data_IF_945691885666
#
_entry.id   IF_945691885666
#
_cell.length_a   1.000
_cell.length_b   1.000
_cell.length_c   1.000
_cell.angle_alpha   90.00
_cell.angle_beta   90.00
_cell.angle_gamma   90.00
#
_symmetry.space_group_name_H-M   'P 1'
#
loop_
_entity.id
_entity.type
_entity.pdbx_description
1 polymer ?
#
# COMPACT_ATOMS: atom_id res chain seq x y z
N UNK A 1 -49.57 -55.53 30.66
CA UNK A 1 -49.11 -57.06 30.34
C UNK A 1 -48.77 -56.93 29.16
N UNK A 2 -47.56 -57.30 29.02
CA UNK A 2 -46.67 -58.28 28.47
C UNK A 2 -47.12 -59.14 27.73
N UNK A 3 -46.43 -59.02 26.40
CA UNK A 3 -46.31 -60.18 25.44
C UNK A 3 -44.93 -60.10 24.62
N UNK A 4 -44.56 -61.47 24.59
CA UNK A 4 -43.28 -61.79 25.37
C UNK A 4 -42.49 -61.77 23.98
N UNK A 5 -40.71 -61.48 24.01
CA UNK A 5 -39.89 -63.18 23.49
C UNK A 5 -40.25 -64.07 22.48
N UNK A 6 -39.42 -64.37 21.89
CA UNK A 6 -37.85 -64.86 22.23
C UNK A 6 -37.32 -64.75 20.77
N UNK A 7 -35.70 -65.18 20.23
CA UNK A 7 -35.05 -65.86 19.91
C UNK A 7 -34.39 -65.35 18.29
N UNK A 8 -33.01 -65.17 18.10
CA UNK A 8 -32.49 -65.89 17.33
C UNK A 8 -31.62 -64.96 16.32
N UNK A 9 -30.26 -65.26 15.82
CA UNK A 9 -29.10 -66.10 16.65
C UNK A 9 -27.71 -65.20 16.14
N UNK A 10 -26.77 -65.06 16.67
CA UNK A 10 -25.43 -65.22 16.01
C UNK A 10 -24.99 -63.76 14.94
N UNK A 11 -24.38 -63.12 15.43
CA UNK A 11 -22.87 -62.97 15.69
C UNK A 11 -22.11 -63.52 14.44
N UNK A 12 -21.41 -62.72 13.80
CA UNK A 12 -19.91 -62.49 13.28
C UNK A 12 -19.69 -61.30 13.64
N UNK A 13 -18.11 -61.32 14.20
CA UNK A 13 -17.29 -60.55 14.55
C UNK A 13 -15.91 -59.90 13.60
N UNK A 14 -15.68 -59.02 14.17
CA UNK A 14 -14.30 -58.52 13.57
C UNK A 14 -13.60 -58.00 12.29
N UNK A 15 -13.62 -56.55 11.92
CA UNK A 15 -12.51 -55.70 12.03
C UNK A 15 -12.62 -54.37 12.81
N UNK A 16 -11.23 -54.13 13.16
CA UNK A 16 -10.91 -52.72 13.87
C UNK A 16 -11.31 -51.66 12.81
N UNK A 17 -11.86 -50.00 13.25
CA UNK A 17 -11.76 -49.04 12.51
C UNK A 17 -11.93 -47.94 13.07
N UNK A 18 -11.22 -46.91 13.41
CA UNK A 18 -11.01 -45.72 14.12
C UNK A 18 -12.24 -44.84 14.21
N UNK A 19 -12.31 -44.21 15.61
CA UNK A 19 -13.24 -42.88 15.48
C UNK A 19 -12.75 -41.85 14.69
N UNK A 20 -14.01 -40.92 14.09
CA UNK A 20 -13.25 -39.52 13.94
C UNK A 20 -14.90 -39.14 13.87
N UNK A 21 -14.78 -37.70 14.58
CA UNK A 21 -15.71 -36.81 15.22
C UNK A 21 -16.09 -36.16 13.88
N UNK A 22 -16.89 -36.18 13.15
CA UNK A 22 -17.28 -35.00 12.13
C UNK A 22 -17.28 -33.25 12.99
N UNK A 23 -15.84 -32.91 12.52
CA UNK A 23 -16.05 -31.32 13.29
C UNK A 23 -17.08 -31.31 11.65
N UNK A 24 -17.92 -29.74 12.23
CA UNK A 24 -18.82 -29.09 11.46
C UNK A 24 -17.68 -28.28 10.74
N UNK A 25 -18.18 -28.50 9.51
CA UNK A 25 -17.46 -27.58 8.25
C UNK A 25 -17.67 -26.65 8.36
N UNK A 26 -16.65 -25.39 8.80
CA UNK A 26 -16.92 -24.38 8.36
C UNK A 26 -17.05 -24.04 7.07
N UNK A 27 -17.68 -23.36 6.71
CA UNK A 27 -18.19 -22.77 4.95
C UNK A 27 -16.52 -21.52 4.89
N UNK A 28 -15.86 -22.13 4.00
CA UNK A 28 -15.02 -21.01 3.44
C UNK A 28 -15.56 -19.85 2.76
N UNK A 29 -16.26 -19.18 3.39
CA UNK A 29 -16.99 -18.05 3.12
C UNK A 29 -15.86 -16.75 2.59
N UNK A 30 -15.94 -16.92 1.16
CA UNK A 30 -15.75 -15.94 0.09
C UNK A 30 -15.11 -14.90 0.98
N UNK A 31 -13.43 -14.93 1.62
CA UNK A 31 -12.62 -13.65 1.81
C UNK A 31 -11.24 -13.46 0.66
N UNK A 32 -11.60 -14.36 -0.50
CA UNK A 32 -10.82 -14.19 -1.67
C UNK A 32 -11.69 -12.90 -2.58
N UNK A 33 -11.55 -11.49 -1.88
CA UNK A 33 -11.84 -10.35 -2.55
C UNK A 33 -10.93 -9.32 -2.12
N UNK A 34 -9.52 -9.16 -2.59
CA UNK A 34 -8.28 -7.96 -2.01
C UNK A 34 -7.16 -8.22 -2.82
N UNK A 35 -7.06 -9.19 -4.22
CA UNK A 35 -6.08 -9.32 -5.27
C UNK A 35 -5.98 -8.49 -5.81
N UNK A 36 -5.86 -6.81 -5.57
CA UNK A 36 -5.28 -5.74 -6.22
C UNK A 36 -3.95 -6.47 -6.89
N UNK A 37 -3.83 -6.46 -8.07
CA UNK A 37 -2.45 -6.97 -8.76
C UNK A 37 -1.60 -6.57 -8.20
N UNK A 38 -0.38 -7.32 -7.85
CA UNK A 38 0.99 -6.86 -6.88
C UNK A 38 1.85 -6.20 -7.54
N UNK A 39 1.48 -5.58 -8.97
CA UNK A 39 2.22 -4.40 -9.67
C UNK A 39 2.16 -3.01 -8.74
N UNK A 40 1.87 -2.80 -7.85
CA UNK A 40 1.62 -1.43 -6.98
C UNK A 40 2.60 -1.63 -6.64
N UNK A 41 3.18 -2.86 -6.25
CA UNK A 41 4.26 -2.94 -4.94
C UNK A 41 5.51 -2.59 -4.96
N UNK A 42 5.94 -2.14 -6.55
CA UNK A 42 6.99 -1.93 -6.97
C UNK A 42 7.60 -0.41 -7.18
N UNK A 43 6.71 0.35 -7.26
CA UNK A 43 6.97 1.36 -8.04
C UNK A 43 7.32 2.83 -7.12
N UNK A 44 8.18 3.54 -7.44
CA UNK A 44 8.69 4.69 -6.34
C UNK A 44 7.44 5.72 -5.80
N UNK A 45 7.57 5.90 -4.36
CA UNK A 45 6.46 6.89 -4.75
C UNK A 45 7.45 8.35 -4.19
N UNK A 46 6.37 8.92 -4.94
CA UNK A 46 6.53 10.47 -5.39
C UNK A 46 6.02 11.14 -4.53
N UNK A 47 6.45 12.23 -3.24
CA UNK A 47 5.85 12.98 -2.07
C UNK A 47 5.87 14.33 -2.63
N UNK A 48 4.87 15.13 -3.05
CA UNK A 48 4.96 16.62 -2.83
C UNK A 48 4.20 17.06 -2.08
N UNK A 49 5.13 17.72 -1.12
CA UNK A 49 4.86 18.63 0.06
C UNK A 49 4.42 20.07 -0.92
N UNK A 50 2.90 20.47 -0.93
CA UNK A 50 2.80 21.86 -2.03
C UNK A 50 1.99 22.81 -0.95
N UNK A 51 2.02 24.14 -0.99
CA UNK A 51 0.40 25.17 -0.80
C UNK A 51 0.42 26.33 -1.95
N UNK A 52 -0.64 26.88 -1.73
CA UNK A 52 -1.06 27.29 -3.36
C UNK A 52 -0.77 29.16 -3.00
N UNK A 53 -0.12 29.45 -1.36
CA UNK A 53 0.30 30.84 -1.38
C UNK A 53 2.07 30.42 -1.67
N UNK A 54 2.70 29.53 -2.08
CA UNK A 54 3.76 28.91 -1.79
C UNK A 54 4.83 29.24 -3.13
N UNK A 55 5.80 30.43 -3.44
CA UNK A 55 6.19 30.89 -4.50
C UNK A 55 7.07 30.35 -5.48
N UNK A 56 7.54 29.46 -4.61
CA UNK A 56 8.73 28.37 -4.92
C UNK A 56 7.59 27.27 -5.17
N UNK A 57 6.81 27.00 -4.94
CA UNK A 57 5.70 26.18 -5.78
C UNK A 57 5.46 26.22 -6.96
N UNK A 58 4.92 27.46 -7.18
CA UNK A 58 4.84 28.18 -8.26
C UNK A 58 5.64 27.80 -9.75
N UNK A 59 6.69 28.46 -8.94
CA UNK A 59 8.13 27.99 -9.53
C UNK A 59 8.98 26.91 -10.26
N UNK A 60 8.31 25.83 -10.00
CA UNK A 60 8.72 24.14 -9.93
C UNK A 60 7.92 23.81 -10.50
N UNK A 61 6.34 24.05 -10.37
CA UNK A 61 5.09 23.39 -11.05
C UNK A 61 5.09 22.78 -12.26
N UNK A 62 5.63 23.91 -13.72
CA UNK A 62 5.75 23.28 -14.83
C UNK A 62 6.95 21.98 -15.09
N UNK A 63 8.01 22.26 -13.95
CA UNK A 63 8.82 21.15 -14.16
C UNK A 63 8.26 20.03 -13.65
N UNK A 64 7.76 20.07 -12.06
CA UNK A 64 7.66 18.93 -11.33
C UNK A 64 5.79 18.23 -12.09
N UNK A 65 4.96 19.10 -12.94
CA UNK A 65 3.89 18.43 -13.42
C UNK A 65 4.16 18.09 -14.83
N UNK A 66 5.41 18.15 -15.54
CA UNK A 66 6.43 17.72 -16.27
C UNK A 66 6.62 16.41 -16.42
N UNK A 67 7.34 16.00 -15.22
CA UNK A 67 7.83 14.88 -14.58
C UNK A 67 6.78 13.97 -14.00
N UNK A 68 5.58 14.42 -13.52
CA UNK A 68 4.30 13.52 -13.60
C UNK A 68 3.74 13.34 -14.45
N UNK A 69 3.38 13.85 -15.38
CA UNK A 69 3.21 13.68 -16.78
C UNK A 69 3.67 12.11 -17.14
N UNK A 70 5.32 12.55 -17.54
CA UNK A 70 5.93 11.71 -17.98
C UNK A 70 5.68 9.55 -17.30
N UNK A 71 5.90 10.13 -16.11
CA UNK A 71 5.78 9.36 -15.02
C UNK A 71 4.97 8.70 -14.11
N UNK A 72 3.70 9.12 -14.67
CA UNK A 72 2.29 8.93 -13.89
C UNK A 72 2.18 7.32 -13.44
N UNK A 73 2.25 6.76 -14.49
CA UNK A 73 2.31 5.03 -14.69
C UNK A 73 3.74 4.35 -14.10
N UNK A 74 4.57 4.74 -13.68
CA UNK A 74 5.54 4.61 -13.29
C UNK A 74 6.57 4.69 -11.86
N UNK A 75 5.22 5.75 -11.07
CA UNK A 75 5.68 5.94 -9.93
C UNK A 75 4.05 6.34 -9.36
N UNK A 76 3.92 6.28 -7.73
CA UNK A 76 2.57 6.40 -7.32
C UNK A 76 3.00 8.18 -6.49
N UNK A 77 2.59 8.58 -7.19
CA UNK A 77 2.97 10.25 -6.76
C UNK A 77 1.30 10.29 -5.84
N UNK A 78 2.11 11.13 -4.71
CA UNK A 78 1.02 11.63 -3.64
C UNK A 78 1.49 13.41 -3.24
N UNK A 79 0.16 14.08 -3.27
CA UNK A 79 0.17 15.35 -3.61
C UNK A 79 0.09 15.60 -1.51
N UNK A 80 0.70 16.43 -0.98
CA UNK A 80 0.80 16.83 0.21
C UNK A 80 0.38 18.30 0.13
N UNK A 81 -0.66 19.04 0.70
CA UNK A 81 -1.44 20.34 0.49
C UNK A 81 -1.27 20.52 1.84
N UNK A 82 -0.49 21.43 2.12
CA UNK A 82 -0.55 22.48 3.38
C UNK A 82 -0.96 23.58 3.15
N UNK A 83 -1.83 23.90 2.55
CA UNK A 83 -2.00 25.04 2.41
C UNK A 83 -3.07 25.33 3.41
N UNK A 84 -3.68 25.23 3.98
CA UNK A 84 -5.10 25.59 4.80
C UNK A 84 -4.75 24.24 5.97
N UNK A 85 -5.84 24.30 7.11
CA UNK A 85 -5.87 23.44 7.94
C UNK A 85 -6.65 21.94 7.75
N UNK A 86 -7.62 22.20 6.54
CA UNK A 86 -8.48 21.33 6.03
C UNK A 86 -7.22 20.45 5.18
N UNK A 87 -6.69 20.91 4.45
CA UNK A 87 -6.26 20.20 3.25
C UNK A 87 -4.90 19.64 4.28
N UNK A 88 -4.00 20.09 4.96
CA UNK A 88 -3.10 19.77 6.02
C UNK A 88 -3.75 18.57 6.94
N UNK A 89 -4.91 18.31 7.09
CA UNK A 89 -5.63 16.88 7.75
C UNK A 89 -5.47 16.15 6.79
N UNK A 90 -5.48 16.54 5.53
CA UNK A 90 -6.22 15.36 4.66
C UNK A 90 -4.38 14.57 4.07
N UNK A 91 -3.87 15.69 4.09
CA UNK A 91 -2.59 15.22 4.13
C UNK A 91 -2.15 14.08 5.02
N UNK A 92 -1.95 14.72 6.14
CA UNK A 92 -1.85 13.64 7.33
C UNK A 92 -2.60 12.57 7.25
N UNK A 93 -4.00 12.45 7.07
CA UNK A 93 -4.78 10.95 6.79
C UNK A 93 -3.85 10.31 5.72
N UNK A 94 -3.44 10.63 4.42
CA UNK A 94 -2.98 10.13 3.29
C UNK A 94 -1.83 9.60 3.78
N UNK A 95 -0.73 10.95 4.42
CA UNK A 95 0.65 10.33 4.63
C UNK A 95 0.40 9.07 5.69
N UNK A 96 -0.58 9.35 6.97
CA UNK A 96 -0.67 7.53 7.39
C UNK A 96 -0.95 6.57 6.98
N UNK A 97 -2.24 6.42 6.09
CA UNK A 97 -2.93 5.40 5.53
C UNK A 97 -1.64 4.77 4.44
N UNK A 98 -0.38 5.56 3.65
CA UNK A 98 0.90 5.22 3.10
C UNK A 98 2.12 4.92 4.01
N UNK A 99 2.11 4.67 5.30
CA UNK A 99 3.16 4.90 6.27
C UNK A 99 4.12 5.63 5.88
N UNK A 100 3.98 6.87 5.15
CA UNK A 100 5.18 8.38 5.74
C UNK A 100 5.36 9.16 6.56
N UNK A 101 4.53 8.69 7.71
CA UNK A 101 4.94 9.82 8.96
C UNK A 101 6.07 9.91 9.52
N UNK A 102 7.20 9.34 8.58
CA UNK A 102 8.09 9.86 9.05
C UNK A 102 9.18 10.65 8.29
N UNK A 103 8.58 10.25 6.60
CA UNK A 103 9.05 11.84 5.43
C UNK A 103 8.34 12.72 5.85
N UNK A 104 7.14 12.94 6.36
CA UNK A 104 6.37 14.48 6.89
C UNK A 104 6.67 14.72 7.81
N UNK A 105 7.13 14.10 9.22
CA UNK A 105 7.72 14.74 10.34
C UNK A 105 8.86 15.56 9.85
N UNK A 106 9.44 14.93 9.62
CA UNK A 106 11.22 15.42 8.87
C UNK A 106 10.60 16.21 7.27
N UNK A 107 9.84 16.75 6.81
CA UNK A 107 9.33 17.80 5.48
C UNK A 107 8.32 18.04 5.30
N UNK A 108 7.41 18.13 6.22
CA UNK A 108 6.05 17.73 6.06
C UNK A 108 5.45 19.63 6.02
N UNK A 109 6.47 20.23 6.79
CA UNK A 109 6.33 21.77 7.12
C UNK A 109 7.28 22.97 6.24
N UNK A 110 7.95 21.73 5.02
CA UNK A 110 8.65 22.71 4.26
C UNK A 110 7.93 22.22 2.87
N UNK A 111 7.39 23.46 2.38
CA UNK A 111 6.77 23.47 1.04
C UNK A 111 7.83 23.67 0.30
N UNK A 112 7.26 23.21 -1.44
CA UNK A 112 8.23 22.93 -2.59
C UNK A 112 8.77 21.68 -2.39
N UNK A 113 8.76 20.79 -1.41
CA UNK A 113 9.62 19.67 -1.52
C UNK A 113 9.17 18.55 -2.10
N UNK A 114 9.73 18.03 -2.87
CA UNK A 114 9.51 16.76 -3.59
C UNK A 114 10.85 15.47 -3.05
N UNK A 115 10.40 14.57 -2.63
CA UNK A 115 10.73 13.44 -2.17
C UNK A 115 10.22 12.17 -3.41
N UNK A 116 11.17 10.76 -3.67
CA UNK A 116 11.79 10.04 -3.96
C UNK A 116 11.64 9.02 -3.22
N UNK A 117 10.90 7.92 -2.67
CA UNK A 117 10.73 7.32 -1.54
C UNK A 117 10.58 6.08 -1.97
N UNK A 118 11.35 4.60 -1.12
CA UNK A 118 11.22 3.35 -1.87
C UNK A 118 9.74 3.28 -1.26
N UNK A 119 9.67 2.15 -1.54
CA UNK A 119 8.00 1.50 -1.96
C UNK A 119 7.72 0.63 -0.40
N UNK A 120 9.14 -0.05 -0.57
CA UNK A 120 9.03 -1.25 0.82
C UNK A 120 9.58 -0.47 1.81
N UNK A 121 10.59 0.02 2.23
CA UNK A 121 11.45 0.32 3.33
C UNK A 121 10.78 1.58 3.83
N UNK A 122 10.14 2.58 3.01
CA UNK A 122 9.33 3.56 2.98
C UNK A 122 10.44 5.53 3.36
N UNK A 123 12.05 4.61 3.26
CA UNK A 123 12.75 5.24 3.28
C UNK A 123 13.20 6.06 1.95
N UNK A 124 13.34 7.55 2.69
CA UNK A 124 13.96 8.46 1.69
C UNK A 124 15.23 8.21 0.66
N UNK A 125 15.02 8.59 -0.85
CA UNK A 125 15.76 7.70 -1.71
C UNK A 125 16.68 9.51 -1.83
N UNK A 126 15.84 10.45 -2.17
CA UNK A 126 16.17 11.83 -2.94
C UNK A 126 14.89 12.66 -2.10
N UNK A 127 15.41 14.10 -1.82
CA UNK A 127 14.78 15.22 -1.56
C UNK A 127 15.25 16.04 -2.53
N UNK A 128 14.18 16.58 -2.89
CA UNK A 128 14.37 17.82 -3.64
C UNK A 128 13.68 19.40 -3.07
N UNK A 129 14.60 20.33 -3.28
CA UNK A 129 14.00 21.75 -2.38
C UNK A 129 13.62 22.89 -3.14
N UNK A 130 13.13 23.56 -3.83
CA UNK A 130 13.10 24.06 -4.65
C UNK A 130 13.27 23.69 -6.10
N UNK A 131 13.56 22.72 -6.35
CA UNK A 131 14.22 21.84 -7.73
C UNK A 131 13.61 22.49 -9.04
N UNK A 132 13.77 23.10 -9.98
CA UNK A 132 13.77 23.39 -11.49
C UNK A 132 13.88 22.48 -12.87
N UNK A 133 15.40 21.73 -12.06
CA UNK A 133 15.82 21.19 -13.35
C UNK A 133 15.36 19.51 -13.73
N UNK A 134 14.60 19.13 -14.35
CA UNK A 134 13.74 18.00 -15.10
C UNK A 134 15.00 16.88 -14.53
N UNK A 135 15.58 17.01 -15.33
CA UNK A 135 16.95 15.85 -15.49
C UNK A 135 17.17 15.42 -13.80
N UNK A 136 17.24 16.27 -13.19
CA UNK A 136 17.85 16.03 -11.26
C UNK A 136 16.55 14.62 -11.40
N UNK A 137 14.98 15.31 -11.16
CA UNK A 137 14.23 14.56 -10.91
C UNK A 137 14.40 13.03 -11.82
N UNK A 138 14.42 12.90 -13.30
CA UNK A 138 14.20 12.05 -14.22
C UNK A 138 15.15 10.92 -13.90
N UNK A 139 16.98 11.94 -13.20
CA UNK A 139 18.09 10.61 -12.69
C UNK A 139 17.75 10.20 -11.48
N UNK A 140 16.92 10.42 -11.03
CA UNK A 140 16.15 9.78 -9.50
C UNK A 140 15.12 8.71 -9.62
N UNK A 141 14.42 8.96 -10.48
CA UNK A 141 13.34 8.02 -10.72
C UNK A 141 13.50 7.37 -11.19
N UNK A 142 14.29 7.16 -12.40
CA UNK A 142 15.30 6.16 -13.23
C UNK A 142 15.90 5.28 -12.09
N UNK A 143 16.41 5.77 -11.25
CA UNK A 143 17.46 4.96 -10.36
C UNK A 143 16.92 4.01 -9.64
N UNK A 144 15.40 4.72 -9.03
CA UNK A 144 14.69 4.05 -8.03
C UNK A 144 13.68 2.78 -8.53
N UNK A 145 13.69 2.98 -9.98
CA UNK A 145 12.56 2.36 -10.60
C UNK A 145 13.82 0.96 -11.59
N UNK A 146 15.00 1.07 -11.52
CA UNK A 146 15.90 0.51 -11.95
C UNK A 146 15.99 -0.62 -10.19
N UNK A 147 16.20 -0.06 -9.24
CA UNK A 147 16.22 -1.01 -7.79
C UNK A 147 15.39 -1.67 -7.85
N UNK A 148 14.00 -1.84 -7.94
CA UNK A 148 13.13 -2.76 -8.17
C UNK A 148 12.40 -3.50 -9.66
N UNK A 149 13.70 -3.44 -10.24
CA UNK A 149 13.28 -4.46 -11.92
C UNK A 149 13.71 -6.27 -11.77
N UNK A 150 13.98 -6.69 -10.46
CA UNK A 150 14.21 -7.64 -10.22
C UNK A 150 13.56 -8.83 -9.99
#
# INVERSE_FOLDING_TARGET
MFKPIVLSMAALLLAAGAIVTPALAEKPSAAEAATQPAKAQNMPIVAVVKADWCPACKKISPTVMGVMKEYMSKAQWVMLDVTNAKTTAEAEKKVKELGLEKFYAEYGSRTSTVAIIDPETKKVLSVFMAEGRKDKYVAALNKALAAHKE
#
